data_IF_158501518629
#
_entry.id   IF_158501518629
#
_cell.length_a   1.000
_cell.length_b   1.000
_cell.length_c   1.000
_cell.angle_alpha   90.00
_cell.angle_beta   90.00
_cell.angle_gamma   90.00
#
_symmetry.space_group_name_H-M   'P 1'
#
loop_
_entity.id
_entity.type
_entity.pdbx_description
1 polymer ?
#
# COMPACT_ATOMS: atom_id res chain seq x y z
N UNK A 1 19.48 8.26 -19.98
CA UNK A 1 18.51 8.62 -19.11
C UNK A 1 18.98 7.86 -17.09
N UNK A 2 18.95 8.47 -16.42
CA UNK A 2 19.12 7.54 -15.05
C UNK A 2 17.77 6.89 -14.42
N UNK A 3 17.95 5.67 -13.90
CA UNK A 3 17.12 4.61 -13.75
C UNK A 3 17.77 4.29 -12.02
N UNK A 4 16.99 3.34 -11.44
CA UNK A 4 16.72 2.82 -9.87
C UNK A 4 16.51 0.89 -10.65
N UNK A 5 17.36 0.78 -10.61
CA UNK A 5 16.83 -0.78 -10.53
C UNK A 5 16.64 -1.83 -9.31
N UNK A 6 14.94 -1.99 -9.03
CA UNK A 6 14.86 -2.46 -8.16
C UNK A 6 14.24 -3.88 -8.23
N UNK A 7 15.09 -4.56 -7.73
CA UNK A 7 14.89 -6.31 -8.09
C UNK A 7 14.11 -7.00 -7.40
N UNK A 8 12.97 -7.98 -8.29
CA UNK A 8 12.26 -8.71 -7.91
C UNK A 8 12.83 -9.62 -7.43
N UNK A 9 12.52 -10.74 -6.20
CA UNK A 9 12.32 -11.86 -5.96
C UNK A 9 11.51 -12.61 -6.43
N UNK A 10 11.62 -14.24 -6.75
CA UNK A 10 10.98 -15.33 -7.06
C UNK A 10 9.98 -15.33 -5.87
N UNK A 11 10.35 -15.17 -4.32
CA UNK A 11 10.14 -14.59 -2.88
C UNK A 11 8.25 -13.80 -3.14
N UNK A 12 8.51 -12.75 -4.08
CA UNK A 12 7.57 -11.79 -4.46
C UNK A 12 6.44 -11.89 -5.50
N UNK A 13 7.03 -12.23 -6.64
CA UNK A 13 5.96 -12.21 -8.30
C UNK A 13 6.07 -13.77 -8.82
N UNK A 14 6.89 -14.72 -7.52
CA UNK A 14 7.08 -16.01 -8.66
C UNK A 14 8.06 -15.83 -9.48
N UNK A 15 8.59 -15.06 -10.07
CA UNK A 15 9.74 -15.02 -11.33
C UNK A 15 10.93 -13.78 -10.62
N UNK A 16 11.85 -14.30 -10.98
CA UNK A 16 13.12 -12.90 -11.33
C UNK A 16 12.86 -11.75 -11.99
N UNK A 17 13.09 -10.19 -11.61
CA UNK A 17 13.12 -9.64 -12.64
C UNK A 17 14.03 -8.40 -11.90
N UNK A 18 14.17 -6.71 -12.34
CA UNK A 18 13.72 -5.93 -11.59
C UNK A 18 13.29 -4.64 -12.45
N UNK A 19 11.81 -3.65 -11.70
CA UNK A 19 11.74 -2.77 -12.05
C UNK A 19 12.64 -1.38 -12.34
N UNK A 20 12.62 -0.86 -13.74
CA UNK A 20 13.12 0.34 -13.90
C UNK A 20 12.14 1.13 -13.30
N UNK A 21 13.24 1.77 -12.62
CA UNK A 21 11.99 3.40 -11.95
C UNK A 21 12.87 4.87 -12.82
N UNK A 22 12.23 5.15 -13.76
CA UNK A 22 13.11 6.81 -14.20
C UNK A 22 13.03 7.26 -13.05
N UNK A 23 14.12 8.02 -13.69
CA UNK A 23 14.31 9.42 -12.32
C UNK A 23 13.23 10.70 -12.67
N UNK A 24 12.76 10.70 -14.01
CA UNK A 24 11.34 11.44 -14.26
C UNK A 24 10.27 10.73 -13.57
N UNK A 25 9.98 9.29 -13.28
CA UNK A 25 9.02 9.20 -12.92
C UNK A 25 8.69 9.33 -11.06
N UNK A 26 10.09 9.59 -10.45
CA UNK A 26 10.13 9.36 -9.04
C UNK A 26 10.19 10.95 -9.10
N UNK A 27 10.69 11.98 -9.97
CA UNK A 27 10.08 13.20 -10.28
C UNK A 27 9.01 13.34 -10.06
N UNK A 28 8.29 12.92 -10.62
CA UNK A 28 6.78 13.21 -11.11
C UNK A 28 6.25 12.92 -9.97
N UNK A 29 6.39 11.60 -8.87
CA UNK A 29 5.78 11.44 -7.63
C UNK A 29 6.05 11.99 -6.68
N UNK A 30 7.35 12.79 -6.27
CA UNK A 30 7.62 13.94 -6.10
C UNK A 30 7.24 15.52 -5.86
N UNK A 31 6.55 15.47 -7.56
CA UNK A 31 5.45 16.39 -7.69
C UNK A 31 3.95 16.27 -7.28
N UNK A 32 3.41 15.45 -6.73
CA UNK A 32 2.23 15.05 -6.67
C UNK A 32 1.55 14.39 -8.41
N UNK A 33 2.56 14.34 -9.12
CA UNK A 33 2.27 14.19 -10.52
C UNK A 33 1.27 12.71 -10.45
N UNK A 34 1.06 12.32 -11.92
CA UNK A 34 0.43 11.24 -12.43
C UNK A 34 1.71 9.91 -11.85
N UNK A 35 1.56 8.89 -10.89
CA UNK A 35 2.66 7.74 -11.09
C UNK A 35 2.41 6.58 -11.86
N UNK A 36 3.72 6.41 -12.11
CA UNK A 36 3.79 5.29 -13.55
C UNK A 36 3.74 3.96 -12.61
N UNK A 37 3.64 2.98 -13.31
CA UNK A 37 2.94 1.66 -13.29
C UNK A 37 4.69 0.81 -12.32
N UNK A 38 5.85 1.43 -12.58
CA UNK A 38 6.64 1.40 -11.86
C UNK A 38 6.59 1.78 -10.44
N UNK A 39 6.14 2.45 -9.94
CA UNK A 39 6.56 3.13 -8.84
C UNK A 39 5.18 2.76 -8.08
N UNK A 40 3.50 2.20 -8.57
CA UNK A 40 2.71 1.36 -7.71
C UNK A 40 3.33 -0.22 -8.11
N UNK A 41 4.31 -0.64 -8.91
CA UNK A 41 4.77 -2.14 -8.26
C UNK A 41 5.48 -2.17 -7.03
N UNK A 42 6.67 -0.83 -7.29
CA UNK A 42 7.40 -0.80 -5.83
C UNK A 42 6.64 -0.43 -4.71
N UNK A 43 5.64 0.38 -4.93
CA UNK A 43 4.43 0.08 -3.73
C UNK A 43 3.98 -1.04 -3.20
N UNK A 44 3.75 -1.93 -4.34
CA UNK A 44 3.10 -3.43 -3.79
C UNK A 44 4.31 -3.90 -3.58
N UNK A 45 5.31 -3.79 -3.72
CA UNK A 45 6.46 -4.60 -2.89
C UNK A 45 6.32 -4.52 -1.71
N UNK A 46 6.59 -3.09 -1.34
CA UNK A 46 6.44 -2.48 -0.40
C UNK A 46 5.08 -3.32 1.02
N UNK A 47 3.94 -3.47 0.14
CA UNK A 47 2.99 -3.92 1.19
C UNK A 47 3.10 -5.76 0.93
N UNK A 48 3.97 -6.13 0.10
CA UNK A 48 3.88 -7.40 0.37
C UNK A 48 5.33 -7.53 2.04
N UNK A 49 5.76 -6.89 2.08
CA UNK A 49 7.00 -6.87 2.91
C UNK A 49 6.11 -6.33 4.23
N UNK A 50 4.58 -5.45 4.39
CA UNK A 50 3.88 -5.37 5.37
C UNK A 50 2.87 -6.72 5.48
N UNK A 51 2.64 -7.43 4.70
CA UNK A 51 1.65 -8.50 4.50
C UNK A 51 2.55 -9.58 5.28
N UNK A 52 4.45 -9.76 5.46
CA UNK A 52 5.15 -10.49 5.31
C UNK A 52 5.33 -9.81 6.54
N UNK A 53 5.38 -9.03 7.43
CA UNK A 53 5.89 -8.67 8.59
C UNK A 53 4.76 -8.89 9.69
N UNK A 54 3.35 -9.14 9.26
CA UNK A 54 2.53 -8.68 9.70
C UNK A 54 1.19 -10.14 9.81
N UNK A 55 2.50 -11.30 9.24
CA UNK A 55 1.79 -12.56 8.82
C UNK A 55 0.73 -12.50 8.14
N UNK A 56 -0.28 -11.78 7.52
CA UNK A 56 -1.09 -11.54 6.19
C UNK A 56 -0.90 -12.18 5.48
N UNK A 57 -1.38 -13.66 5.66
CA UNK A 57 -0.81 -14.58 4.73
C UNK A 57 -2.01 -15.01 3.35
N UNK A 58 -3.48 -14.41 3.52
CA UNK A 58 -4.76 -14.57 2.95
C UNK A 58 -4.43 -13.43 1.74
N UNK A 59 -3.69 -12.50 1.62
CA UNK A 59 -3.58 -11.04 0.63
C UNK A 59 -2.23 -11.76 -0.31
N UNK A 60 -2.84 -11.62 -1.70
CA UNK A 60 -2.02 -11.56 -2.92
C UNK A 60 -1.73 -10.67 -3.59
N UNK A 61 -0.70 -10.54 -4.69
CA UNK A 61 -1.20 -9.61 -5.20
C UNK A 61 -0.72 -9.94 -6.98
N UNK A 62 -0.88 -8.78 -7.88
CA UNK A 62 -0.28 -8.88 -9.23
C UNK A 62 0.32 -7.47 -9.57
N UNK A 63 1.42 -7.74 -9.84
CA UNK A 63 2.11 -6.53 -10.61
C UNK A 63 1.77 -5.73 -11.72
N UNK A 64 1.58 -4.41 -11.66
CA UNK A 64 1.30 -3.43 -12.79
C UNK A 64 2.39 -3.02 -13.73
N UNK A 65 3.90 -3.57 -13.28
CA UNK A 65 4.58 -3.15 -14.02
C UNK A 65 4.67 -4.23 -15.34
N UNK A 66 4.61 -5.62 -14.97
CA UNK A 66 4.07 -6.66 -16.06
C UNK A 66 2.80 -7.14 -16.21
N UNK A 67 1.90 -6.58 -15.86
CA UNK A 67 0.40 -7.04 -15.96
C UNK A 67 -0.68 -5.68 -15.71
N UNK A 68 -0.54 -4.71 -17.50
CA UNK A 68 -1.34 -3.56 -17.54
C UNK A 68 -1.63 -3.64 -18.76
N UNK A 69 -2.48 -2.80 -19.52
CA UNK A 69 -3.11 -3.14 -20.51
C UNK A 69 -1.95 -2.99 -21.84
N UNK A 70 -1.02 -2.63 -22.08
CA UNK A 70 -0.14 -3.19 -22.97
C UNK A 70 0.06 -5.02 -23.18
N UNK A 71 0.83 -5.21 -22.24
CA UNK A 71 1.15 -6.57 -22.12
C UNK A 71 -0.03 -7.83 -22.36
N UNK A 72 -1.34 -7.09 -22.19
CA UNK A 72 -2.70 -7.67 -22.80
C UNK A 72 -3.19 -7.62 -24.25
N UNK A 73 -3.42 -6.24 -24.83
CA UNK A 73 -3.56 -5.75 -25.67
C UNK A 73 -2.51 -5.68 -27.02
N UNK A 74 -0.89 -5.93 -27.00
CA UNK A 74 -0.01 -5.87 -28.00
C UNK A 74 0.67 -7.41 -28.21
N UNK A 75 0.09 -7.72 -29.37
CA UNK A 75 0.27 -9.31 -29.74
C UNK A 75 1.66 -9.47 -29.59
N UNK A 76 2.78 -8.47 -29.55
CA UNK A 76 4.05 -8.75 -29.25
C UNK A 76 4.15 -9.33 -27.68
N UNK A 77 3.61 -8.97 -26.72
CA UNK A 77 3.45 -9.27 -25.23
C UNK A 77 2.62 -10.21 -24.67
N UNK A 78 1.35 -10.03 -25.57
CA UNK A 78 0.04 -11.22 -25.34
C UNK A 78 0.75 -12.76 -25.04
N UNK A 79 1.29 -13.12 -26.42
CA UNK A 79 1.59 -14.55 -26.41
C UNK A 79 1.51 -15.21 -24.91
N UNK A 80 2.18 -15.28 -24.03
CA UNK A 80 2.86 -16.28 -22.75
C UNK A 80 1.86 -15.47 -21.51
N UNK A 81 1.48 -13.93 -21.31
CA UNK A 81 0.51 -12.96 -20.97
C UNK A 81 -0.49 -13.65 -19.85
N UNK A 82 -1.20 -14.22 -20.66
CA UNK A 82 -2.49 -15.13 -20.31
C UNK A 82 -1.75 -16.73 -19.50
N UNK A 83 -1.01 -17.62 -19.95
CA UNK A 83 -0.37 -18.39 -19.04
C UNK A 83 0.43 -17.86 -17.99
N UNK A 84 1.33 -16.62 -18.03
CA UNK A 84 1.34 -16.01 -16.82
C UNK A 84 0.83 -15.73 -15.78
N UNK A 85 -0.35 -15.15 -15.90
CA UNK A 85 -1.59 -14.85 -15.19
C UNK A 85 -2.33 -16.36 -14.43
N UNK A 86 -2.30 -17.19 -15.36
CA UNK A 86 -2.23 -18.78 -14.69
C UNK A 86 -1.73 -19.34 -13.77
N UNK A 87 -0.41 -19.02 -13.94
CA UNK A 87 1.03 -19.23 -13.23
C UNK A 87 0.59 -18.79 -12.13
N UNK A 88 0.52 -17.28 -12.34
CA UNK A 88 0.14 -16.36 -11.06
C UNK A 88 -0.86 -16.88 -9.91
N UNK A 89 -2.19 -16.77 -10.50
CA UNK A 89 -3.17 -17.94 -9.84
C UNK A 89 -3.12 -18.70 -8.95
N UNK A 90 -2.34 -19.72 -10.01
CA UNK A 90 -1.83 -21.05 -9.12
C UNK A 90 -1.06 -21.20 -8.49
N UNK A 91 -0.50 -20.05 -8.38
CA UNK A 91 1.28 -19.92 -7.10
C UNK A 91 0.45 -19.63 -6.10
N UNK A 92 -0.94 -18.60 -5.79
CA UNK A 92 -1.50 -17.82 -4.93
C UNK A 92 -3.00 -18.09 -4.79
N UNK A 93 -3.13 -19.32 -5.10
CA UNK A 93 -4.34 -20.00 -4.91
C UNK A 93 -4.88 -20.06 -3.58
N UNK A 94 -4.13 -20.15 -2.78
CA UNK A 94 -4.38 -20.70 -1.08
C UNK A 94 -4.76 -18.88 -0.79
N UNK A 95 -4.79 -17.92 -1.03
CA UNK A 95 -4.89 -16.40 -1.11
C UNK A 95 -6.74 -16.29 -0.93
N UNK A 96 -7.13 -15.75 -0.20
CA UNK A 96 -8.48 -15.53 0.17
C UNK A 96 -8.83 -14.22 -0.52
N UNK A 97 -7.71 -13.13 -1.37
CA UNK A 97 -7.78 -11.92 -1.72
C UNK A 97 -6.78 -11.90 -2.95
N UNK A 98 -6.45 -11.53 -3.84
CA UNK A 98 -5.43 -11.01 -4.95
C UNK A 98 -5.76 -9.28 -5.17
N UNK A 99 -4.47 -8.63 -4.91
CA UNK A 99 -4.94 -7.49 -5.52
C UNK A 99 -3.88 -7.06 -6.91
N UNK A 100 -4.84 -6.32 -7.91
CA UNK A 100 -4.31 -6.32 -8.97
C UNK A 100 -4.11 -4.84 -9.10
N UNK A 101 -3.38 -4.46 -9.18
CA UNK A 101 -3.44 -2.36 -9.13
C UNK A 101 -3.34 -3.01 -11.29
N UNK A 102 -3.99 -2.13 -11.84
CA UNK A 102 -3.86 -2.33 -13.44
C UNK A 102 -4.54 -0.99 -13.98
N UNK A 103 -3.05 -0.63 -14.59
CA UNK A 103 -2.75 0.74 -15.86
C UNK A 103 -3.68 0.62 -17.15
N UNK A 104 -4.58 0.97 -17.43
CA UNK A 104 -4.95 1.24 -18.81
C UNK A 104 -5.57 2.63 -19.34
N UNK A 105 -4.56 3.08 -20.39
CA UNK A 105 -5.28 4.31 -21.42
C UNK A 105 -4.93 5.77 -20.16
N UNK A 106 -3.90 5.77 -19.19
CA UNK A 106 -3.09 6.81 -18.51
C UNK A 106 -3.76 6.75 -17.57
N UNK A 107 -4.68 5.90 -16.83
CA UNK A 107 -5.74 5.80 -15.88
C UNK A 107 -5.22 4.73 -14.79
N UNK A 108 -5.37 4.77 -13.72
CA UNK A 108 -5.25 3.01 -13.03
C UNK A 108 -6.81 3.06 -11.78
N UNK A 109 -7.07 1.66 -12.11
CA UNK A 109 -7.81 0.80 -11.12
C UNK A 109 -7.47 -0.18 -10.23
N UNK A 110 -7.91 -0.33 -9.03
CA UNK A 110 -7.84 -1.69 -8.59
C UNK A 110 -8.75 -3.05 -8.86
N UNK A 111 -8.35 -4.02 -8.89
CA UNK A 111 -8.81 -4.71 -9.46
C UNK A 111 -8.64 -5.98 -8.08
N UNK A 112 -9.81 -6.09 -7.63
CA UNK A 112 -10.10 -7.12 -5.96
C UNK A 112 -10.63 -8.38 -6.48
N UNK A 113 -9.43 -9.33 -6.26
CA UNK A 113 -10.80 -10.79 -7.25
C UNK A 113 -10.44 -11.54 -5.65
N UNK A 114 -11.95 -11.96 -5.25
CA UNK A 114 -12.16 -12.48 -4.27
C UNK A 114 -12.43 -14.20 -4.05
N UNK A 115 -11.31 -14.99 -3.95
CA UNK A 115 -10.89 -15.96 -4.75
C UNK A 115 -12.13 -16.85 -4.75
N UNK A 116 -12.66 -17.30 -3.43
CA UNK A 116 -13.61 -18.58 -2.66
C UNK A 116 -14.92 -17.95 -3.33
N UNK A 117 -15.24 -16.61 -3.31
CA UNK A 117 -16.04 -16.23 -3.47
C UNK A 117 -16.66 -15.85 -4.90
N UNK A 118 -15.68 -16.54 -6.12
CA UNK A 118 -15.54 -16.17 -6.99
C UNK A 118 -15.99 -14.90 -7.66
N UNK A 119 -15.55 -13.70 -6.49
CA UNK A 119 -16.10 -12.23 -7.09
C UNK A 119 -14.78 -11.84 -7.65
N UNK A 120 -14.88 -10.54 -8.62
CA UNK A 120 -14.03 -9.62 -8.67
C UNK A 120 -14.75 -8.03 -8.35
N UNK A 121 -14.11 -7.20 -7.74
CA UNK A 121 -14.53 -5.81 -7.75
C UNK A 121 -13.19 -5.09 -8.10
N UNK A 122 -14.48 -4.07 -8.46
CA UNK A 122 -13.33 -3.22 -9.14
C UNK A 122 -13.50 -1.51 -8.34
N UNK A 123 -12.50 -1.24 -7.65
CA UNK A 123 -12.25 -0.02 -7.54
C UNK A 123 -11.63 1.03 -7.94
N UNK A 124 -12.46 2.30 -8.29
CA UNK A 124 -12.14 3.36 -9.47
C UNK A 124 -11.98 4.61 -8.87
N UNK A 125 -11.27 5.58 -8.82
CA UNK A 125 -11.63 6.74 -8.49
C UNK A 125 -11.68 7.93 -9.13
N UNK A 126 -12.19 7.77 -10.93
CA UNK A 126 -13.03 8.25 -11.77
C UNK A 126 -14.63 7.48 -12.23
N UNK A 127 -14.52 6.43 -12.02
CA UNK A 127 -15.62 5.32 -12.55
C UNK A 127 -15.83 5.29 -14.16
N UNK A 128 -14.76 5.08 -14.08
CA UNK A 128 -14.33 4.63 -15.94
C UNK A 128 -15.39 3.48 -16.37
N UNK A 129 -16.01 3.76 -17.91
CA UNK A 129 -16.81 2.53 -18.23
C UNK A 129 -15.96 1.73 -18.31
N UNK A 130 -16.94 0.24 -18.01
CA UNK A 130 -16.22 -0.80 -18.15
C UNK A 130 -15.90 -1.69 -19.84
N UNK A 131 -16.19 -0.98 -20.87
CA UNK A 131 -15.98 -0.89 -21.92
C UNK A 131 -14.09 -0.50 -21.87
N UNK A 132 -13.64 0.14 -21.30
CA UNK A 132 -12.34 0.91 -21.53
C UNK A 132 -11.48 -0.49 -20.82
N UNK A 133 -12.04 -1.12 -19.92
CA UNK A 133 -10.69 -2.28 -19.31
C UNK A 133 -11.41 -3.69 -19.55
N UNK A 134 -12.24 -3.55 -20.72
CA UNK A 134 -12.89 -5.15 -21.43
C UNK A 134 -12.00 -6.02 -21.95
N UNK A 135 -10.43 -5.76 -22.12
CA UNK A 135 -9.33 -6.55 -22.20
C UNK A 135 -8.75 -7.79 -21.20
N UNK A 136 -8.92 -6.88 -19.96
CA UNK A 136 -8.33 -7.22 -19.03
C UNK A 136 -9.67 -8.02 -18.17
N UNK A 137 -10.86 -7.76 -18.31
CA UNK A 137 -12.11 -8.42 -17.84
C UNK A 137 -12.44 -9.66 -18.88
N UNK A 138 -12.08 -9.71 -20.06
CA UNK A 138 -12.15 -11.27 -21.24
C UNK A 138 -10.75 -12.20 -20.96
N UNK A 139 -9.87 -12.00 -20.42
CA UNK A 139 -8.58 -12.37 -20.36
C UNK A 139 -8.41 -13.24 -18.72
N UNK A 140 -8.99 -12.45 -17.78
CA UNK A 140 -9.32 -12.81 -16.18
C UNK A 140 -10.18 -13.94 -16.77
N UNK A 141 -11.25 -13.86 -17.30
CA UNK A 141 -11.92 -14.60 -17.46
C UNK A 141 -12.16 -15.54 -17.95
N UNK A 142 -11.10 -15.89 -19.38
CA UNK A 142 -10.33 -16.91 -19.89
C UNK A 142 -9.33 -17.80 -18.93
N UNK A 143 -8.65 -17.15 -18.26
CA UNK A 143 -7.88 -17.77 -17.46
C UNK A 143 -8.51 -18.39 -16.29
N UNK A 144 -9.69 -17.81 -15.58
CA UNK A 144 -10.07 -18.33 -14.52
C UNK A 144 -10.77 -19.92 -14.89
N UNK A 145 -11.52 -20.02 -16.32
CA UNK A 145 -11.56 -21.04 -16.47
C UNK A 145 -10.98 -22.33 -16.79
N UNK A 146 -9.68 -21.92 -17.01
CA UNK A 146 -8.36 -23.10 -17.14
C UNK A 146 -8.03 -23.37 -15.39
N UNK A 147 -7.94 -22.12 -14.93
CA UNK A 147 -7.01 -22.17 -13.30
C UNK A 147 -8.62 -23.10 -12.95
N UNK A 148 -9.67 -23.07 -12.16
CA UNK A 148 -10.69 -24.10 -12.14
C UNK A 148 -11.17 -25.51 -12.55
N UNK A 149 -10.01 -25.62 -13.77
CA UNK A 149 -9.94 -27.31 -14.21
C UNK A 149 -9.37 -27.65 -13.48
N UNK A 150 -7.81 -27.42 -13.75
CA UNK A 150 -6.48 -27.52 -13.30
C UNK A 150 -6.16 -27.94 -12.05
N UNK A 151 -6.77 -26.67 -11.19
CA UNK A 151 -6.24 -27.08 -9.34
C UNK A 151 -8.00 -27.48 -9.24
N UNK A 152 -7.98 -28.43 -8.12
CA UNK A 152 -9.02 -29.24 -7.33
C UNK A 152 -8.84 -28.82 -6.13
N UNK A 153 -7.97 -28.11 -5.56
CA UNK A 153 -7.45 -28.15 -4.17
C UNK A 153 -8.91 -27.53 -2.90
N UNK A 154 -9.70 -26.66 -3.77
CA UNK A 154 -11.17 -26.03 -3.28
C UNK A 154 -12.19 -25.97 -4.22
N UNK A 155 -13.42 -25.88 -3.59
CA UNK A 155 -14.86 -25.29 -4.20
C UNK A 155 -14.56 -24.23 -5.39
N UNK A 156 -13.65 -24.24 -6.30
CA UNK A 156 -14.20 -23.03 -6.84
C UNK A 156 -15.09 -22.51 -7.38
N UNK A 157 -15.58 -21.49 -7.60
CA UNK A 157 -16.62 -21.02 -8.31
C UNK A 157 -17.25 -21.01 -10.05
N UNK A 158 -17.72 -21.21 -10.34
CA UNK A 158 -17.11 -21.71 -11.85
C UNK A 158 -17.19 -20.69 -13.04
N UNK A 159 -17.72 -19.49 -12.31
CA UNK A 159 -17.76 -17.89 -13.56
C UNK A 159 -17.55 -17.12 -12.11
N UNK A 160 -16.67 -16.36 -12.79
CA UNK A 160 -16.22 -14.91 -12.27
C UNK A 160 -17.29 -14.00 -12.08
N UNK A 161 -17.52 -13.26 -11.02
CA UNK A 161 -19.41 -12.21 -10.76
C UNK A 161 -18.23 -10.81 -10.40
N UNK A 162 -18.71 -10.01 -11.56
CA UNK A 162 -17.57 -8.57 -11.20
C UNK A 162 -19.06 -7.51 -10.83
N UNK A 163 -18.04 -6.42 -10.05
CA UNK A 163 -18.90 -5.65 -9.01
C UNK A 163 -17.98 -4.55 -9.49
N UNK A 164 -18.52 -3.55 -10.08
CA UNK A 164 -18.11 -1.84 -9.36
C UNK A 164 -18.25 -1.60 -8.22
N UNK A 165 -17.11 -1.29 -7.58
CA UNK A 165 -17.45 -0.73 -6.11
C UNK A 165 -17.85 1.05 -5.98
N UNK A 166 -19.37 1.21 -5.97
CA UNK A 166 -20.02 2.09 -5.34
C UNK A 166 -19.68 3.34 -4.68
N UNK A 167 -18.73 2.76 -3.22
CA UNK A 167 -18.37 3.18 -2.11
C UNK A 167 -17.21 3.71 -2.06
N UNK A 168 -16.24 3.23 -3.08
CA UNK A 168 -15.04 3.80 -2.96
C UNK A 168 -14.35 5.05 -2.68
N UNK A 169 -13.49 5.73 -2.38
CA UNK A 169 -13.46 6.99 -2.36
C UNK A 169 -13.27 7.83 -3.68
N UNK A 170 -13.45 9.09 -4.19
CA UNK A 170 -13.35 9.39 -5.68
C UNK A 170 -12.03 10.76 -5.71
N UNK A 171 -11.84 10.62 -6.80
CA UNK A 171 -10.14 11.84 -7.31
C UNK A 171 -11.19 13.15 -7.75
N UNK A 172 -11.19 14.22 -7.00
CA UNK A 172 -11.89 15.58 -7.83
C UNK A 172 -11.29 15.53 -9.51
N UNK A 173 -12.47 15.82 -10.17
CA UNK A 173 -12.65 16.00 -11.66
C UNK A 173 -11.25 16.76 -12.25
N UNK A 174 -10.98 16.21 -13.27
CA UNK A 174 -9.78 16.83 -14.10
C UNK A 174 -8.25 16.61 -13.45
N UNK A 175 -8.25 16.05 -12.24
CA UNK A 175 -6.83 15.89 -11.65
C UNK A 175 -6.76 14.45 -12.14
N UNK A 176 -4.78 13.94 -11.47
CA UNK A 176 -4.16 12.74 -12.28
C UNK A 176 -4.02 11.34 -11.12
N UNK A 177 -4.52 11.76 -10.32
CA UNK A 177 -4.39 11.16 -8.84
C UNK A 177 -4.70 9.41 -9.02
N UNK A 178 -5.13 9.07 -9.93
CA UNK A 178 -5.91 7.59 -9.70
C UNK A 178 -5.00 6.47 -8.93
N UNK A 179 -3.30 6.69 -9.63
CA UNK A 179 -2.42 5.73 -8.55
C UNK A 179 -2.40 5.62 -7.09
N UNK A 180 -2.77 6.74 -6.81
CA UNK A 180 -2.37 7.11 -5.35
C UNK A 180 -3.89 6.43 -4.66
N UNK A 181 -5.18 6.46 -5.42
CA UNK A 181 -6.47 6.18 -4.99
C UNK A 181 -6.18 4.87 -5.08
N UNK A 182 -5.78 3.94 -5.93
CA UNK A 182 -5.33 2.08 -5.78
C UNK A 182 -4.58 1.54 -5.09
N UNK A 183 -3.30 2.78 -4.72
CA UNK A 183 -2.81 2.56 -3.80
C UNK A 183 -3.15 2.68 -2.15
N UNK A 184 -4.08 3.81 -2.15
CA UNK A 184 -4.94 4.09 -0.76
C UNK A 184 -5.84 3.11 -0.45
N UNK A 185 -6.55 2.52 -2.07
CA UNK A 185 -7.25 1.36 -1.77
C UNK A 185 -6.20 -0.09 -1.29
N UNK A 186 -5.86 -0.86 -1.87
CA UNK A 186 -4.26 -1.00 -1.66
C UNK A 186 -4.12 -1.38 0.21
N UNK A 187 -3.78 -0.08 0.70
CA UNK A 187 -3.50 0.16 2.06
C UNK A 187 -4.81 -0.53 2.70
N UNK A 188 -6.35 -0.30 2.53
CA UNK A 188 -7.02 -0.06 3.63
C UNK A 188 -7.72 -1.68 3.31
N UNK A 189 -7.47 -2.15 2.13
CA UNK A 189 -8.06 -3.78 2.40
C UNK A 189 -6.85 -4.58 2.88
N UNK A 190 -5.72 -4.30 2.92
CA UNK A 190 -4.55 -4.78 3.85
C UNK A 190 -4.55 -4.56 5.36
N UNK A 191 -4.93 -3.18 5.81
CA UNK A 191 -4.93 -2.77 7.43
C UNK A 191 -6.07 -3.09 7.64
N UNK A 192 -7.18 -3.02 7.15
CA UNK A 192 -8.59 -4.07 7.13
C UNK A 192 -8.44 -5.42 7.56
N UNK A 193 -7.80 -6.35 7.07
CA UNK A 193 -7.69 -7.18 7.17
C UNK A 193 -6.42 -7.83 8.42
N UNK A 194 -5.33 -6.73 8.58
CA UNK A 194 -4.65 -7.01 9.39
C UNK A 194 -5.46 -6.72 10.98
N UNK A 195 -6.44 -5.52 11.04
CA UNK A 195 -7.13 -5.58 12.35
C UNK A 195 -7.91 -6.46 12.52
N UNK A 196 -8.53 -7.31 11.65
CA UNK A 196 -9.37 -8.52 11.53
C UNK A 196 -8.32 -10.06 12.35
N UNK A 197 -7.65 -9.69 12.10
CA UNK A 197 -6.62 -11.08 12.63
C UNK A 197 -5.81 -10.79 13.83
N UNK A 198 -5.79 -9.87 14.43
CA UNK A 198 -5.50 -9.86 15.41
C UNK A 198 -6.19 -8.28 16.39
N UNK A 199 -6.34 -8.49 17.32
CA UNK A 199 -6.57 -7.49 18.42
C UNK A 199 -5.57 -6.60 18.48
N UNK A 200 -5.30 -5.93 17.50
CA UNK A 200 -4.33 -4.67 17.45
C UNK A 200 -4.58 -4.01 16.29
N UNK A 201 -4.82 -2.50 16.37
CA UNK A 201 -5.34 -2.48 15.09
C UNK A 201 -3.49 -2.19 14.04
N UNK A 202 -3.79 -1.97 13.25
CA UNK A 202 -2.42 -2.40 11.78
C UNK A 202 -2.27 -1.71 10.95
N UNK A 203 -1.03 -1.41 10.31
CA UNK A 203 -1.31 0.28 9.71
C UNK A 203 -0.39 0.28 8.31
N UNK A 204 -0.91 0.61 7.22
CA UNK A 204 0.07 1.39 6.45
C UNK A 204 1.60 1.67 6.52
N UNK A 205 2.18 1.59 5.15
CA UNK A 205 3.34 2.51 5.26
C UNK A 205 3.12 2.84 3.59
N UNK A 206 3.89 3.82 3.51
CA UNK A 206 4.02 4.56 2.11
C UNK A 206 5.09 5.14 2.08
N UNK A 207 6.28 4.67 1.10
CA UNK A 207 7.24 4.80 0.92
C UNK A 207 8.02 5.63 -0.27
N UNK A 208 8.84 6.68 -0.49
CA UNK A 208 9.69 7.11 -1.67
C UNK A 208 11.26 7.62 -1.01
N UNK A 209 12.25 6.68 -1.28
CA UNK A 209 13.57 6.97 -0.63
C UNK A 209 13.58 5.94 0.58
N UNK A 210 14.97 5.69 1.26
CA UNK A 210 15.02 5.26 2.18
C UNK A 210 14.27 5.04 3.78
N UNK A 211 12.89 4.80 4.15
CA UNK A 211 12.22 4.87 5.06
C UNK A 211 12.49 3.47 6.30
N UNK A 212 12.39 3.52 7.53
CA UNK A 212 12.44 2.24 8.41
C UNK A 212 11.40 2.57 9.44
N UNK A 213 10.49 1.44 9.55
CA UNK A 213 9.80 1.59 10.45
C UNK A 213 9.03 0.58 11.19
N UNK A 214 9.02 0.68 12.98
CA UNK A 214 8.45 -0.68 13.59
C UNK A 214 7.40 -0.50 14.80
N UNK A 215 5.74 -1.17 14.63
CA UNK A 215 5.60 -1.03 15.36
C UNK A 215 4.70 -2.56 16.24
N UNK A 216 4.94 -2.15 17.43
CA UNK A 216 4.96 -3.60 18.43
C UNK A 216 4.37 -3.25 19.90
N UNK A 217 3.76 -4.67 20.23
CA UNK A 217 3.53 -4.20 21.80
C UNK A 217 1.92 -3.60 22.54
N UNK A 218 1.33 -3.22 21.19
CA UNK A 218 0.03 -2.53 21.69
C UNK A 218 -1.14 -3.35 21.95
N UNK A 219 -2.27 -3.14 22.58
CA UNK A 219 -3.56 -3.75 22.97
C UNK A 219 -4.92 -3.23 22.69
N UNK A 220 -4.47 -1.83 22.28
CA UNK A 220 -5.50 -1.22 21.33
C UNK A 220 -5.57 -0.58 20.29
N UNK A 221 -6.39 0.74 19.70
CA UNK A 221 -5.85 1.04 18.40
C UNK A 221 -4.50 1.50 18.14
N UNK A 222 -4.63 1.76 16.75
CA UNK A 222 -3.27 2.38 15.88
C UNK A 222 -4.18 2.59 14.50
N UNK A 223 -3.47 3.60 14.08
CA UNK A 223 -3.55 4.71 13.20
C UNK A 223 -2.88 5.71 12.70
N UNK A 224 -2.09 4.63 11.67
CA UNK A 224 -0.84 5.73 10.79
C UNK A 224 -0.92 6.06 9.75
N UNK A 225 -0.76 7.19 8.94
CA UNK A 225 -0.49 7.03 7.41
C UNK A 225 0.61 8.06 6.74
N UNK A 226 0.76 8.15 5.51
CA UNK A 226 2.24 8.32 5.09
C UNK A 226 2.13 9.05 3.73
N UNK A 227 3.00 9.95 3.50
CA UNK A 227 2.98 10.89 2.30
C UNK A 227 4.52 10.82 1.05
N UNK A 228 4.14 11.97 0.69
CA UNK A 228 5.60 12.58 0.01
C UNK A 228 7.07 12.06 0.36
N UNK A 229 7.72 12.24 0.15
CA UNK A 229 9.33 12.44 0.60
C UNK A 229 10.77 11.44 -0.19
N UNK A 230 11.86 12.73 0.27
CA UNK A 230 12.94 12.14 -0.23
C UNK A 230 13.56 12.85 0.84
N UNK A 231 14.78 11.61 1.33
CA UNK A 231 15.65 11.84 2.31
C UNK A 231 15.70 10.30 2.86
N UNK A 232 15.95 10.78 4.28
CA UNK A 232 16.21 9.21 5.30
C UNK A 232 15.47 9.11 6.29
N UNK A 233 13.99 8.50 6.51
CA UNK A 233 13.38 8.49 7.40
C UNK A 233 13.01 7.11 8.38
N UNK A 234 12.74 7.82 9.91
CA UNK A 234 12.75 6.56 10.85
C UNK A 234 11.22 7.17 11.95
N UNK A 235 10.78 5.78 12.30
CA UNK A 235 9.32 5.71 13.00
C UNK A 235 9.79 4.45 13.71
N UNK A 236 8.96 4.52 15.35
CA UNK A 236 9.47 3.10 16.19
C UNK A 236 8.25 3.50 17.20
N UNK A 237 7.25 2.96 16.93
CA UNK A 237 5.98 2.71 18.18
C UNK A 237 6.05 1.34 19.20
N UNK A 238 5.94 1.21 20.21
CA UNK A 238 6.02 0.11 21.24
C UNK A 238 4.97 0.44 22.11
N UNK A 239 4.64 -1.15 22.77
CA UNK A 239 4.08 -1.40 24.22
C UNK A 239 2.72 -0.46 25.07
N UNK A 240 1.96 0.21 24.25
CA UNK A 240 0.71 0.53 24.14
C UNK A 240 -0.76 0.16 25.34
N UNK A 241 -0.85 0.18 25.89
CA UNK A 241 -2.07 -0.41 26.35
C UNK A 241 -3.35 0.98 26.01
N UNK A 242 -3.59 1.28 25.03
CA UNK A 242 -4.64 2.06 24.69
C UNK A 242 -4.69 2.38 23.21
N UNK A 243 -5.32 3.70 22.48
CA UNK A 243 -5.51 3.89 21.05
C UNK A 243 -4.29 4.59 21.26
N UNK A 244 -3.45 4.62 19.86
CA UNK A 244 -2.61 5.37 19.05
C UNK A 244 -2.43 6.08 17.51
N UNK A 245 -2.38 7.27 17.81
CA UNK A 245 -2.10 7.44 16.03
C UNK A 245 -0.91 8.80 15.49
N UNK A 246 -0.91 8.54 14.52
CA UNK A 246 0.86 8.76 14.09
C UNK A 246 0.43 9.36 12.55
N UNK A 247 1.34 10.47 11.66
CA UNK A 247 0.84 10.41 10.53
C UNK A 247 2.41 11.76 10.13
N UNK A 248 3.04 10.86 9.22
CA UNK A 248 4.33 11.60 8.54
C UNK A 248 4.32 11.46 7.07
N UNK A 249 4.95 11.91 6.58
CA UNK A 249 5.87 11.92 5.00
C UNK A 249 6.62 13.13 5.51
N UNK A 250 8.22 12.67 4.52
CA UNK A 250 9.09 13.38 4.63
C UNK A 250 9.89 13.91 3.71
N UNK A 251 8.59 14.94 3.10
CA UNK A 251 8.96 15.92 1.73
C UNK A 251 10.04 15.82 1.31
N UNK A 252 10.90 16.86 1.64
CA UNK A 252 12.46 17.18 0.86
C UNK A 252 13.00 17.51 2.22
N UNK A 253 13.49 16.97 3.64
CA UNK A 253 13.22 15.35 3.66
C UNK A 253 14.28 14.63 4.74
N UNK A 254 14.95 14.70 5.89
CA UNK A 254 15.00 14.04 6.89
C UNK A 254 14.14 13.27 7.48
N UNK A 255 14.11 13.07 9.02
CA UNK A 255 14.04 11.58 9.75
C UNK A 255 13.04 11.60 11.21
N UNK A 256 12.43 11.81 11.89
CA UNK A 256 12.42 11.21 13.33
C UNK A 256 10.82 10.80 13.68
N UNK A 257 10.55 9.26 14.35
CA UNK A 257 10.80 8.92 15.50
C UNK A 257 9.41 9.43 16.73
N UNK A 258 8.29 8.14 17.36
CA UNK A 258 6.64 7.97 18.04
C UNK A 258 6.79 7.11 19.13
N UNK A 259 6.70 7.38 20.11
CA UNK A 259 6.16 6.52 21.07
C UNK A 259 6.45 5.10 21.68
N UNK A 260 6.84 5.16 23.15
CA UNK A 260 7.21 3.65 23.67
C UNK A 260 6.56 3.31 25.23
N UNK A 261 5.34 2.22 25.53
CA UNK A 261 4.65 1.70 26.48
C UNK A 261 3.19 2.55 27.17
N UNK A 262 2.69 3.51 26.38
CA UNK A 262 1.52 4.24 27.22
C UNK A 262 0.43 3.30 28.00
N UNK A 263 0.02 3.95 29.26
CA UNK A 263 -1.37 3.76 29.49
C UNK A 263 -2.46 4.53 29.28
N UNK A 264 -3.53 4.70 28.42
CA UNK A 264 -3.59 5.98 28.24
C UNK A 264 -3.82 5.79 26.91
N UNK A 265 -3.82 7.41 25.89
CA UNK A 265 -4.15 7.46 24.44
C UNK A 265 -3.43 8.24 24.00
N UNK A 266 -2.70 8.52 22.85
CA UNK A 266 -1.40 9.20 22.49
C UNK A 266 -0.70 8.31 21.52
N UNK A 267 -0.30 9.33 20.21
CA UNK A 267 -0.29 10.72 19.28
C UNK A 267 0.58 11.01 18.81
N UNK A 268 0.31 11.43 17.62
CA UNK A 268 1.36 12.42 16.76
C UNK A 268 2.49 12.31 16.19
N UNK A 269 3.39 11.97 15.47
CA UNK A 269 5.05 12.46 14.92
C UNK A 269 4.57 13.04 13.26
N UNK A 270 5.38 13.52 13.15
CA UNK A 270 5.77 14.18 11.10
C UNK A 270 7.13 13.69 10.63
N UNK A 271 7.40 14.14 9.94
CA UNK A 271 8.87 14.60 10.24
C UNK A 271 9.32 15.22 8.78
N UNK A 272 10.39 15.68 8.83
CA UNK A 272 11.53 16.75 7.89
C UNK A 272 11.13 16.18 6.57
N UNK A 273 10.81 17.10 5.67
CA UNK A 273 10.81 18.36 5.42
C UNK A 273 12.08 19.27 5.62
N UNK A 274 12.20 20.86 4.82
CA UNK A 274 12.66 21.83 5.02
C UNK A 274 11.59 22.71 5.79
N UNK A 275 10.49 22.38 6.45
CA UNK A 275 9.45 22.62 7.36
C UNK A 275 8.91 22.19 8.54
N UNK A 276 9.52 22.83 9.76
CA UNK A 276 8.77 22.36 11.54
C UNK A 276 9.56 21.29 12.29
N UNK A 277 10.45 21.28 12.90
CA UNK A 277 10.94 19.83 13.55
C UNK A 277 10.66 19.66 14.94
N UNK A 278 10.11 18.47 15.01
CA UNK A 278 10.36 17.30 16.07
C UNK A 278 10.46 16.09 16.11
N UNK A 279 10.72 15.34 16.68
CA UNK A 279 10.52 13.67 17.00
C UNK A 279 9.77 13.14 18.37
N UNK A 280 8.75 12.25 18.39
CA UNK A 280 8.13 11.87 19.71
C UNK A 280 8.25 10.90 20.68
N UNK A 281 7.45 10.79 21.69
CA UNK A 281 7.74 9.62 23.06
C UNK A 281 5.76 9.53 23.61
N UNK A 282 6.37 8.44 24.77
CA UNK A 282 4.99 8.42 25.75
C UNK A 282 5.24 7.28 25.74
N UNK A 283 5.42 6.99 27.80
CA UNK A 283 5.06 5.53 27.95
C UNK A 283 4.15 5.48 29.55
N UNK A 284 3.56 6.39 29.75
CA UNK A 284 2.71 6.72 31.04
C UNK A 284 1.03 6.53 31.41
N UNK A 285 1.11 7.02 32.40
CA UNK A 285 -0.32 6.68 32.68
C UNK A 285 -1.52 8.00 32.98
N UNK A 286 -1.97 8.30 31.89
CA UNK A 286 -2.37 9.51 31.45
C UNK A 286 -1.36 10.60 30.87
N UNK A 287 -1.86 11.81 30.48
CA UNK A 287 -0.93 12.81 29.93
C UNK A 287 -0.88 12.28 27.99
N UNK A 288 -0.59 13.68 27.54
CA UNK A 288 -0.79 13.55 25.77
C UNK A 288 0.76 14.71 25.06
N UNK A 289 1.50 13.95 24.07
CA UNK A 289 2.17 14.21 24.18
C UNK A 289 2.60 14.54 21.95
N UNK A 290 3.25 15.32 21.83
CA UNK A 290 3.36 16.09 20.30
C UNK A 290 5.09 16.65 19.78
N UNK A 291 5.22 15.78 18.68
CA UNK A 291 6.51 16.52 18.43
C UNK A 291 6.55 16.09 16.21
N UNK A 292 7.35 16.96 15.86
CA UNK A 292 6.97 17.04 14.48
C UNK A 292 8.16 16.65 13.54
N UNK A 293 8.87 17.74 12.30
CA UNK A 293 9.69 17.34 11.50
C UNK A 293 10.04 18.72 10.64
N UNK A 294 11.76 18.56 10.79
CA UNK A 294 12.88 19.94 10.79
C UNK A 294 12.59 20.59 9.12
N UNK A 295 13.13 22.11 9.65
CA UNK A 295 12.88 23.38 9.53
C UNK A 295 14.57 23.89 8.63
N UNK A 296 14.01 24.50 7.32
CA UNK A 296 14.83 25.41 6.84
C UNK A 296 14.25 26.82 7.70
N UNK A 297 14.28 26.99 9.30
CA UNK A 297 13.71 27.80 10.11
C UNK A 297 13.55 27.42 11.53
N UNK A 298 12.12 27.31 12.21
CA UNK A 298 11.79 27.18 13.73
C UNK A 298 11.80 25.21 14.12
N UNK A 299 12.25 24.75 15.31
CA UNK A 299 12.08 23.75 16.04
C UNK A 299 10.83 24.07 17.09
N UNK A 300 10.34 23.15 17.59
CA UNK A 300 9.60 22.97 18.74
C UNK A 300 9.71 21.62 19.21
N UNK A 301 9.06 21.23 20.64
CA UNK A 301 8.99 19.87 21.47
C UNK A 301 7.40 19.95 22.01
N UNK A 302 7.60 18.38 23.15
CA UNK A 302 6.21 18.16 23.31
C UNK A 302 6.35 17.13 24.10
N UNK A 303 6.57 16.91 25.47
CA UNK A 303 6.91 15.85 26.30
C UNK A 303 6.06 15.73 27.26
N UNK A 304 5.72 14.32 28.09
CA UNK A 304 4.36 13.60 28.66
C UNK A 304 5.00 12.54 29.16
N UNK A 305 5.74 11.95 30.15
CA UNK A 305 5.04 10.80 30.43
C UNK A 305 5.06 10.56 32.13
N UNK A 306 3.60 10.38 32.62
CA UNK A 306 3.36 11.29 33.65
C UNK A 306 1.84 10.67 34.28
N UNK A 307 1.40 10.56 35.60
CA UNK A 307 0.21 10.84 36.65
C UNK A 307 0.32 11.84 36.56
N UNK A 308 0.13 13.49 35.53
CA UNK A 308 0.32 14.10 35.59
C UNK A 308 0.34 15.82 34.09
N UNK A 309 0.86 16.35 34.15
CA UNK A 309 0.06 17.11 33.28
C UNK A 309 0.98 17.42 31.98
N UNK A 310 0.83 18.68 30.93
CA UNK A 310 1.50 18.30 29.72
C UNK A 310 2.95 19.38 29.72
N UNK A 311 4.07 19.15 29.08
CA UNK A 311 4.91 19.74 28.84
C UNK A 311 4.86 19.76 27.24
N UNK A 312 6.00 20.88 26.83
CA UNK A 312 6.62 21.08 25.34
C UNK A 312 7.83 20.66 25.68
#
# INVERSE_FOLDING_TARGET
METIMVRVKEEHYFQEYSVSVDFSELFQLYNLRALDKSIVSCYCLLKMLECKRDEIKDIGFIDPDTMHVKTIEEPLYNRDTPETLLRFLKRQRDKKTILWPYNFQFHFILIVIKMYEGEVEVFDSLTKEPIQYKSCFLMLKSVWKTFIKEDQSHDWKPKLIWRANKKCAKQPPGTNLCGYYVCEYIHRIVSERANNERNREVVSVFVVGDMVMLVTGVTGGVMLVFGDFIGDMVMLVTSVTGGVMVVVGNVVGDMVMLVTSVIGGVMVVFGDIVDDMVMLVNGVTGGVMVLFGDVVGDMVMLVTGMTGCVTS
#
